data_IF_638216486839
#
_entry.id   IF_638216486839
#
_cell.length_a   1.000
_cell.length_b   1.000
_cell.length_c   1.000
_cell.angle_alpha   90.00
_cell.angle_beta   90.00
_cell.angle_gamma   90.00
#
_symmetry.space_group_name_H-M   'P 1'
#
loop_
_entity.id
_entity.type
_entity.pdbx_description
1 polymer ?
#
# COMPACT_ATOMS: atom_id res chain seq x y z
N UNK A 1 -47.44 -23.37 7.12
CA UNK A 1 -47.60 -23.63 5.92
C UNK A 1 -47.18 -22.54 5.17
N UNK A 2 -45.96 -21.97 4.90
CA UNK A 2 -45.18 -21.03 4.43
C UNK A 2 -45.42 -19.21 4.70
N UNK A 3 -44.77 -19.14 5.41
CA UNK A 3 -44.25 -17.87 5.56
C UNK A 3 -42.85 -17.08 4.05
N UNK A 4 -43.70 -16.83 3.14
CA UNK A 4 -43.23 -15.45 2.24
C UNK A 4 -41.61 -15.53 2.19
N UNK A 5 -40.92 -15.36 1.45
CA UNK A 5 -39.33 -15.28 1.64
C UNK A 5 -39.35 -13.76 1.58
N UNK A 6 -39.27 -13.00 3.04
CA UNK A 6 -39.25 -11.22 3.24
C UNK A 6 -37.86 -10.90 2.08
N UNK A 7 -37.94 -10.59 1.68
CA UNK A 7 -36.86 -9.70 0.14
C UNK A 7 -36.50 -9.15 1.51
N UNK A 8 -35.11 -9.37 2.10
CA UNK A 8 -34.20 -8.35 2.80
C UNK A 8 -34.10 -7.12 2.04
N UNK A 9 -34.48 -6.37 2.12
CA UNK A 9 -33.79 -5.17 1.90
C UNK A 9 -32.59 -4.40 2.20
N UNK A 10 -31.85 -4.74 1.34
CA UNK A 10 -30.40 -4.60 2.13
C UNK A 10 -30.47 -3.10 2.83
N UNK A 11 -30.53 -3.25 4.34
CA UNK A 11 -30.26 -2.01 5.33
C UNK A 11 -29.14 -1.59 5.41
N UNK A 12 -27.63 -1.05 4.90
CA UNK A 12 -26.77 -0.47 4.64
C UNK A 12 -26.46 0.08 6.49
N UNK A 13 -25.13 -0.15 6.79
CA UNK A 13 -25.15 -0.26 8.05
C UNK A 13 -23.98 0.90 8.50
N UNK A 14 -24.00 1.62 9.86
CA UNK A 14 -22.71 2.81 10.34
C UNK A 14 -21.35 1.29 10.05
N UNK A 15 -20.25 1.26 9.57
CA UNK A 15 -19.09 1.17 9.50
C UNK A 15 -18.94 -0.31 8.69
N UNK A 16 -20.25 -0.37 7.76
CA UNK A 16 -20.35 -1.21 6.83
C UNK A 16 -19.35 -0.43 5.21
N UNK A 17 -18.55 -1.59 4.64
CA UNK A 17 -17.24 -1.43 3.85
C UNK A 17 -18.10 -1.61 2.23
N UNK A 18 -18.02 -1.21 1.58
CA UNK A 18 -18.28 -1.73 0.23
C UNK A 18 -17.36 -1.51 -0.79
N UNK A 19 -17.56 -2.17 -2.07
CA UNK A 19 -16.91 -1.79 -3.19
C UNK A 19 -17.33 -1.60 -4.48
N UNK A 20 -17.74 0.26 -4.61
CA UNK A 20 -18.62 1.22 -5.86
C UNK A 20 -17.95 0.70 -7.00
N UNK A 21 -18.13 -0.39 -8.01
CA UNK A 21 -17.43 -0.54 -9.38
C UNK A 21 -19.19 0.42 -10.43
N UNK A 22 -19.50 0.86 -10.03
CA UNK A 22 -20.54 1.33 -11.08
C UNK A 22 -19.67 2.75 -11.11
N UNK A 23 -18.84 3.98 -10.61
CA UNK A 23 -18.42 5.07 -10.79
C UNK A 23 -17.04 4.63 -11.49
N UNK A 24 -17.10 4.76 -13.02
CA UNK A 24 -16.13 4.77 -13.67
C UNK A 24 -14.62 4.77 -13.07
N UNK A 25 -13.77 4.00 -13.67
CA UNK A 25 -12.12 4.13 -12.99
C UNK A 25 -12.02 3.96 -11.27
N UNK A 26 -11.52 1.95 -11.18
CA UNK A 26 -10.82 1.90 -9.93
C UNK A 26 -11.90 1.30 -8.72
N UNK A 27 -11.83 0.04 -8.65
CA UNK A 27 -13.01 0.05 -7.42
C UNK A 27 -12.37 0.59 -6.14
N UNK A 28 -13.02 1.72 -5.69
CA UNK A 28 -12.81 1.88 -4.71
C UNK A 28 -13.61 2.29 -3.89
N UNK A 29 -12.82 1.62 -2.65
CA UNK A 29 -13.66 1.44 -1.39
C UNK A 29 -14.13 2.56 -0.18
N UNK A 30 -15.26 2.18 -0.23
CA UNK A 30 -15.77 3.01 1.09
C UNK A 30 -16.52 2.53 2.30
N UNK A 31 -16.58 3.30 3.52
CA UNK A 31 -17.51 2.98 4.72
C UNK A 31 -18.02 4.06 4.95
N UNK A 32 -18.94 3.27 5.69
CA UNK A 32 -20.19 4.18 5.76
C UNK A 32 -20.07 4.82 7.16
N UNK A 33 -19.88 6.11 7.07
CA UNK A 33 -19.41 7.05 8.67
C UNK A 33 -21.00 7.48 9.26
N UNK A 34 -21.96 7.47 8.06
CA UNK A 34 -23.26 8.11 9.24
C UNK A 34 -24.96 6.58 8.74
N UNK A 35 -25.50 7.10 9.81
CA UNK A 35 -26.58 6.29 9.48
C UNK A 35 -27.46 6.25 7.67
N UNK A 36 -27.64 5.26 7.06
CA UNK A 36 -28.75 5.40 6.20
C UNK A 36 -29.94 5.54 6.37
N UNK A 37 -29.92 6.96 5.66
CA UNK A 37 -31.59 7.78 5.90
C UNK A 37 -32.22 7.38 3.98
N UNK A 38 -33.47 6.83 4.42
CA UNK A 38 -34.21 6.58 3.25
C UNK A 38 -35.81 7.49 2.65
N UNK A 39 -35.36 7.89 1.68
CA UNK A 39 -35.48 8.98 1.11
C UNK A 39 -36.97 8.47 -0.34
N UNK A 40 -37.56 9.45 -0.04
CA UNK A 40 -39.24 9.39 -1.50
C UNK A 40 -39.97 8.10 -1.05
N UNK A 41 -40.60 7.81 0.08
CA UNK A 41 -40.83 6.49 0.35
C UNK A 41 -40.10 5.39 0.28
N UNK A 42 -39.10 5.55 0.76
CA UNK A 42 -38.39 4.34 0.30
C UNK A 42 -37.34 3.86 -1.08
N UNK A 43 -37.57 5.05 -1.83
CA UNK A 43 -37.41 4.46 -3.37
C UNK A 43 -35.53 4.90 -3.12
N UNK A 44 -34.95 5.84 -3.03
CA UNK A 44 -33.68 6.17 -2.54
C UNK A 44 -33.09 6.03 -1.17
N UNK A 45 -32.06 5.73 -1.18
CA UNK A 45 -31.02 5.37 0.31
C UNK A 45 -29.91 6.39 -0.30
N UNK A 46 -29.98 7.45 1.70
CA UNK A 46 -28.90 8.12 1.07
C UNK A 46 -27.51 7.99 2.49
N UNK A 47 -26.33 8.00 2.21
CA UNK A 47 -25.78 7.88 3.17
C UNK A 47 -24.16 8.57 3.51
N UNK A 48 -23.55 9.15 3.89
CA UNK A 48 -22.19 9.69 4.25
C UNK A 48 -21.33 8.38 4.12
N UNK A 49 -20.45 8.81 3.30
CA UNK A 49 -19.50 7.38 3.11
C UNK A 49 -17.76 8.17 3.16
N UNK A 50 -17.08 7.85 3.78
CA UNK A 50 -15.78 8.13 3.67
C UNK A 50 -14.81 7.16 3.28
N UNK A 51 -13.66 7.46 2.99
CA UNK A 51 -12.55 6.82 2.56
C UNK A 51 -11.75 5.60 3.63
N UNK A 52 -11.81 4.74 3.96
CA UNK A 52 -11.17 3.95 4.98
C UNK A 52 -9.67 4.26 5.19
N UNK A 53 -9.36 4.59 6.27
CA UNK A 53 -8.36 5.01 6.43
C UNK A 53 -7.59 6.73 6.28
N UNK A 54 -8.73 7.56 5.75
CA UNK A 54 -8.54 9.08 4.90
C UNK A 54 -9.68 9.44 5.83
N UNK A 55 -9.42 10.65 6.74
CA UNK A 55 -10.66 11.00 7.18
C UNK A 55 -11.22 12.80 6.59
N UNK A 56 -10.42 12.32 5.54
CA UNK A 56 -11.32 13.66 4.76
C UNK A 56 -12.32 13.98 3.97
N UNK A 57 -13.43 14.86 3.40
CA UNK A 57 -14.39 14.97 3.13
C UNK A 57 -15.78 14.03 2.88
N UNK A 58 -16.52 13.89 4.08
CA UNK A 58 -17.14 12.52 3.81
C UNK A 58 -17.93 13.10 3.12
N UNK A 59 -18.29 11.34 1.57
CA UNK A 59 -19.11 12.30 0.29
C UNK A 59 -20.54 11.51 0.85
N UNK A 60 -21.16 11.95 0.42
CA UNK A 60 -23.19 11.51 0.50
C UNK A 60 -23.01 11.07 -0.67
N UNK A 61 -23.42 9.67 -0.79
CA UNK A 61 -23.58 8.70 -1.83
C UNK A 61 -25.49 8.26 -1.97
N UNK A 62 -25.73 8.44 -2.93
CA UNK A 62 -27.04 7.85 -3.10
C UNK A 62 -27.35 7.07 -4.39
N UNK A 63 -28.09 5.78 -3.63
CA UNK A 63 -28.53 4.51 -4.09
C UNK A 63 -29.88 4.34 -4.27
N UNK A 64 -30.57 4.09 -5.51
CA UNK A 64 -31.65 3.17 -5.63
C UNK A 64 -32.15 2.13 -4.44
N UNK A 65 -33.11 2.10 -3.87
CA UNK A 65 -33.11 1.27 -3.03
C UNK A 65 -33.57 -0.56 -3.45
N UNK A 66 -33.64 -0.58 -4.68
CA UNK A 66 -33.64 -1.57 -5.34
C UNK A 66 -32.42 -1.93 -5.76
N UNK A 67 -31.33 -1.57 -5.98
CA UNK A 67 -29.92 -1.86 -6.17
C UNK A 67 -29.04 -2.90 -5.53
N UNK A 68 -28.65 -3.76 -5.47
CA UNK A 68 -28.18 -4.66 -4.46
C UNK A 68 -26.46 -4.25 -4.50
N UNK A 69 -26.51 -2.99 -3.34
CA UNK A 69 -24.86 -2.97 -2.81
C UNK A 69 -24.13 -4.21 -2.18
N UNK A 70 -22.95 -4.43 -3.10
CA UNK A 70 -22.02 -5.29 -2.25
C UNK A 70 -21.82 -4.80 -0.98
N UNK A 71 -22.04 -5.03 0.44
CA UNK A 71 -21.38 -4.72 1.43
C UNK A 71 -20.80 -6.01 1.94
N UNK A 72 -19.15 -5.89 2.56
CA UNK A 72 -18.57 -6.58 3.20
C UNK A 72 -18.65 -6.34 4.70
N UNK A 73 -19.22 -7.11 5.81
CA UNK A 73 -19.38 -6.56 6.87
C UNK A 73 -18.26 -7.52 7.69
N UNK A 74 -17.51 -5.98 8.43
CA UNK A 74 -16.36 -6.58 8.89
C UNK A 74 -16.35 -6.94 10.22
N UNK A 75 -16.84 -8.25 10.67
CA UNK A 75 -16.43 -9.06 12.23
C UNK A 75 -14.69 -9.76 12.08
N UNK A 76 -15.45 -10.40 10.83
CA UNK A 76 -13.83 -11.22 10.97
C UNK A 76 -12.53 -11.08 9.92
N UNK A 77 -13.04 -9.61 8.88
CA UNK A 77 -11.80 -9.47 8.16
C UNK A 77 -10.79 -8.56 8.65
N UNK A 78 -11.37 -7.74 9.74
CA UNK A 78 -10.30 -6.99 10.61
C UNK A 78 -9.23 -7.10 11.01
N UNK A 79 -9.92 -8.47 11.69
CA UNK A 79 -8.89 -9.81 12.74
C UNK A 79 -7.44 -10.22 11.72
N UNK A 80 -8.31 -10.69 10.60
CA UNK A 80 -7.42 -11.70 9.19
C UNK A 80 -6.26 -10.58 8.41
N UNK A 81 -6.86 -9.22 8.77
CA UNK A 81 -6.11 -8.30 7.80
C UNK A 81 -5.15 -8.05 8.72
N UNK A 82 -5.09 -7.84 10.15
CA UNK A 82 -4.24 -7.52 11.00
C UNK A 82 -3.30 -8.67 11.79
N UNK A 83 -3.96 -9.75 11.24
CA UNK A 83 -2.84 -11.00 11.16
C UNK A 83 -2.10 -11.00 10.05
N UNK A 84 -2.48 -10.91 8.80
CA UNK A 84 -1.83 -10.71 7.73
C UNK A 84 -0.71 -9.26 7.72
N UNK A 85 -0.85 -8.55 7.81
CA UNK A 85 -0.40 -7.67 7.77
C UNK A 85 0.82 -7.53 9.22
N UNK A 86 0.49 -8.00 10.14
CA UNK A 86 1.77 -8.65 11.47
C UNK A 86 2.10 -9.51 10.67
N UNK A 87 2.05 -10.29 9.81
CA UNK A 87 2.77 -11.19 8.98
C UNK A 87 3.77 -10.37 8.31
N UNK A 88 3.36 -9.82 7.44
CA UNK A 88 4.14 -9.29 6.51
C UNK A 88 4.97 -8.27 6.81
N UNK A 89 4.93 -7.84 8.44
CA UNK A 89 5.33 -7.24 8.94
C UNK A 89 6.98 -7.90 9.49
N UNK A 90 6.40 -8.89 10.16
CA UNK A 90 7.39 -10.31 10.39
C UNK A 90 8.38 -10.85 8.91
N UNK A 91 7.93 -10.84 7.95
CA UNK A 91 8.87 -11.01 6.78
C UNK A 91 9.80 -10.10 6.42
N UNK A 92 9.31 -8.80 6.11
CA UNK A 92 9.59 -7.14 6.17
C UNK A 92 10.94 -7.00 7.35
N UNK A 93 10.74 -7.37 8.72
CA UNK A 93 11.62 -7.49 9.65
C UNK A 93 13.12 -8.01 9.43
N UNK A 94 12.49 -9.59 9.08
CA UNK A 94 13.62 -10.67 8.51
C UNK A 94 14.47 -10.07 7.17
N UNK A 95 13.75 -9.63 6.57
CA UNK A 95 14.65 -8.72 5.16
C UNK A 95 15.06 -8.10 5.48
N UNK A 96 15.13 -7.06 6.33
CA UNK A 96 15.86 -5.64 6.80
C UNK A 96 16.82 -6.67 7.22
N UNK A 97 16.72 -6.81 8.60
CA UNK A 97 17.67 -7.88 9.06
C UNK A 97 19.18 -8.31 7.49
N UNK A 98 18.28 -9.05 7.36
CA UNK A 98 19.45 -9.57 6.04
C UNK A 98 19.90 -8.45 5.07
N UNK A 99 19.50 -7.70 5.09
CA UNK A 99 20.00 -6.67 4.20
C UNK A 99 20.73 -5.76 4.71
N UNK A 100 21.15 -5.53 5.77
CA UNK A 100 21.38 -4.87 6.77
C UNK A 100 22.99 -5.67 7.17
N UNK A 101 23.06 -7.12 7.16
CA UNK A 101 24.16 -8.05 7.60
C UNK A 101 24.68 -7.65 5.80
N UNK A 102 24.04 -7.56 4.85
CA UNK A 102 24.82 -7.62 3.81
C UNK A 102 25.64 -6.28 3.31
N UNK A 103 24.60 -5.17 3.15
CA UNK A 103 25.79 -3.74 3.37
C UNK A 103 26.78 -3.66 4.26
N UNK A 104 26.58 -4.17 5.52
CA UNK A 104 28.02 -4.44 6.26
C UNK A 104 28.96 -4.75 5.26
N UNK A 105 28.88 -6.23 4.79
CA UNK A 105 29.95 -6.50 4.52
C UNK A 105 30.12 -6.09 3.34
N UNK A 106 29.31 -5.75 2.57
CA UNK A 106 30.00 -4.70 0.95
C UNK A 106 30.55 -3.41 1.80
N UNK A 107 30.28 -2.97 2.56
CA UNK A 107 31.06 -1.72 3.20
C UNK A 107 32.28 -2.09 3.58
N UNK A 108 32.47 -3.07 4.17
CA UNK A 108 34.08 -3.83 4.33
C UNK A 108 35.12 -4.06 2.83
N UNK A 109 33.83 -4.83 2.08
CA UNK A 109 35.33 -5.15 0.80
C UNK A 109 35.20 -4.10 -0.13
N UNK A 110 34.15 -2.93 -0.17
CA UNK A 110 34.63 -1.69 -0.71
C UNK A 110 35.22 -0.66 -0.39
N UNK A 111 35.64 -0.86 1.28
CA UNK A 111 36.85 0.07 2.18
C UNK A 111 38.16 -1.17 1.64
N UNK A 112 38.16 -2.63 1.42
CA UNK A 112 39.22 -2.84 1.24
C UNK A 112 39.54 -2.86 -0.52
N UNK A 113 38.80 -2.72 -1.42
CA UNK A 113 38.81 -2.62 -3.07
C UNK A 113 39.36 -0.81 -3.01
N UNK A 114 38.81 -0.13 -2.19
CA UNK A 114 39.44 1.32 -2.10
C UNK A 114 40.98 1.39 -1.83
N UNK A 115 41.61 0.60 -0.58
CA UNK A 115 42.59 0.42 -0.13
C UNK A 115 44.11 -0.12 -1.42
N UNK A 116 43.32 -1.05 -1.91
CA UNK A 116 44.01 -1.58 -2.94
C UNK A 116 44.25 -0.60 -4.56
N UNK A 117 42.84 0.05 -4.78
CA UNK A 117 42.76 1.06 -5.48
C UNK A 117 44.04 1.79 -5.40
N UNK A 118 44.21 2.40 -4.38
CA UNK A 118 45.00 3.26 -3.66
C UNK A 118 46.52 3.06 -4.07
N UNK A 119 46.79 1.65 -3.32
CA UNK A 119 47.87 1.05 -3.72
C UNK A 119 48.53 1.09 -5.04
N UNK A 120 47.72 0.51 -6.00
CA UNK A 120 48.06 0.70 -7.76
C UNK A 120 47.68 1.73 -8.38
N UNK A 121 47.12 2.92 -7.48
CA UNK A 121 47.54 3.86 -8.07
C UNK A 121 48.78 4.91 -7.81
N UNK A 122 49.12 4.72 -7.13
CA UNK A 122 50.60 5.31 -6.10
C UNK A 122 51.42 4.52 -6.76
N UNK A 123 51.44 3.67 -7.16
CA UNK A 123 52.62 2.28 -8.17
C UNK A 123 52.53 3.04 -9.54
N UNK A 124 51.08 3.14 -10.22
CA UNK A 124 50.91 4.01 -11.61
C UNK A 124 51.91 5.39 -11.59
N UNK A 125 51.32 5.92 -10.13
CA UNK A 125 52.15 7.77 -10.51
C UNK A 125 53.68 7.10 -10.31
N UNK A 126 54.54 6.48 -9.64
CA UNK A 126 55.58 6.02 -9.05
C UNK A 126 56.53 5.75 -10.78
N UNK A 127 55.63 4.82 -11.28
CA UNK A 127 56.11 4.42 -12.97
C UNK A 127 56.11 5.39 -13.62
N UNK A 128 54.91 6.51 -13.83
CA UNK A 128 54.84 7.34 -14.60
C UNK A 128 55.88 8.13 -14.53
N UNK A 129 56.37 8.78 -13.62
CA UNK A 129 57.39 9.51 -12.96
C UNK A 129 58.84 9.09 -13.27
N UNK A 130 58.63 8.15 -12.97
CA UNK A 130 60.25 6.82 -13.73
C UNK A 130 60.09 7.01 -15.43
N UNK A 131 58.93 6.89 -16.04
CA UNK A 131 59.19 7.52 -17.78
C UNK A 131 59.82 8.82 -18.12
N UNK A 132 60.31 8.95 -18.82
CA UNK A 132 61.00 10.18 -19.40
C UNK A 132 59.33 10.81 -19.91
N UNK A 133 59.25 12.59 -19.18
CA UNK A 133 58.29 12.58 -19.74
C UNK A 133 58.53 13.22 -21.36
N UNK A 134 58.00 13.18 -22.53
CA UNK A 134 58.06 12.99 -23.51
C UNK A 134 59.08 14.47 -24.14
N UNK A 135 60.54 13.68 -24.89
CA UNK A 135 60.94 14.63 -25.74
C UNK A 135 59.79 15.35 -26.76
N UNK A 136 59.67 16.20 -26.45
CA UNK A 136 58.65 17.42 -26.84
C UNK A 136 59.42 17.72 -28.58
N UNK A 137 58.94 16.53 -29.72
CA UNK A 137 58.96 16.82 -30.84
C UNK A 137 58.18 17.88 -31.56
N UNK A 138 58.88 19.04 -31.56
CA UNK A 138 58.60 20.54 -32.64
C UNK A 138 58.68 19.49 -33.87
#
# INVERSE_FOLDING_TARGET
MNGEPCASRLAVHIGDRFTDAETGDEPHEWEVVSRPVTFKKGHEVRARVQRPGDPGPAREKYWAAHEKITVRRLTASRVAAVVDEAADEEVRGREVRRLRGEILRLEEEKRDLERRLAFVQRELEQTRAKLPRGISTS
#
